data_IF_250902141934
#
_entry.id   IF_250902141934
#
_cell.length_a   1.000
_cell.length_b   1.000
_cell.length_c   1.000
_cell.angle_alpha   90.00
_cell.angle_beta   90.00
_cell.angle_gamma   90.00
#
_symmetry.space_group_name_H-M   'P 1'
#
loop_
_entity.id
_entity.type
_entity.pdbx_description
1 polymer ?
#
# COMPACT_ATOMS: atom_id res chain seq x y z
N UNK A 1 6.19 -9.87 -12.96
CA UNK A 1 7.36 -11.17 -12.02
C UNK A 1 7.37 -11.23 -10.69
N UNK A 2 7.25 -10.18 -9.94
CA UNK A 2 7.73 -10.00 -8.32
C UNK A 2 5.76 -10.51 -8.19
N UNK A 3 4.35 -10.07 -8.62
CA UNK A 3 3.35 -10.30 -7.79
C UNK A 3 3.11 -12.14 -7.49
N UNK A 4 3.55 -12.45 -8.99
CA UNK A 4 3.29 -13.62 -9.12
C UNK A 4 4.44 -14.86 -7.97
N UNK A 5 5.55 -14.25 -8.11
CA UNK A 5 6.57 -15.08 -7.09
C UNK A 5 6.25 -14.84 -5.91
N UNK A 6 5.78 -13.84 -5.11
CA UNK A 6 5.13 -13.44 -3.86
C UNK A 6 3.98 -14.35 -4.04
N UNK A 7 2.90 -14.63 -4.71
CA UNK A 7 1.82 -15.17 -4.71
C UNK A 7 2.30 -16.80 -4.66
N UNK A 8 3.40 -17.34 -5.12
CA UNK A 8 3.67 -18.32 -5.25
C UNK A 8 4.56 -19.06 -4.35
N UNK A 9 5.05 -17.72 -3.95
CA UNK A 9 5.74 -17.86 -2.08
C UNK A 9 5.08 -17.95 -1.11
N UNK A 10 3.75 -17.63 -1.38
CA UNK A 10 3.08 -18.25 -0.31
C UNK A 10 3.28 -17.06 0.75
N UNK A 11 3.30 -15.68 0.29
CA UNK A 11 3.44 -14.45 1.00
C UNK A 11 1.77 -13.60 1.34
N UNK A 12 1.29 -13.58 2.60
CA UNK A 12 -0.08 -12.62 2.53
C UNK A 12 0.30 -11.30 2.34
N UNK A 13 1.42 -10.63 1.89
CA UNK A 13 1.30 -9.12 1.69
C UNK A 13 2.25 -9.58 0.34
N UNK A 14 1.93 -8.38 -0.45
CA UNK A 14 3.13 -7.63 -1.14
C UNK A 14 3.25 -5.75 -0.50
N UNK A 15 3.92 -5.53 -0.81
CA UNK A 15 4.16 -4.19 -0.25
C UNK A 15 5.21 -3.23 -1.47
N UNK A 16 4.67 -2.21 -1.65
CA UNK A 16 5.06 -1.27 -2.98
C UNK A 16 6.33 -0.20 -2.27
N UNK A 17 6.65 0.24 -1.77
CA UNK A 17 7.55 0.50 -1.41
C UNK A 17 8.50 0.76 0.19
N UNK A 18 10.01 0.63 0.30
CA UNK A 18 10.45 0.82 1.54
C UNK A 18 10.48 2.31 2.19
N UNK A 19 10.42 3.06 1.53
CA UNK A 19 10.34 4.08 1.86
C UNK A 19 12.03 5.19 1.94
N UNK A 20 12.83 4.53 1.99
CA UNK A 20 14.20 4.64 1.64
C UNK A 20 14.71 4.72 0.33
N UNK A 21 14.07 4.41 -0.79
CA UNK A 21 13.78 4.46 -1.90
C UNK A 21 14.32 5.92 -2.82
N UNK A 22 13.99 6.01 -4.09
CA UNK A 22 13.89 7.50 -4.57
C UNK A 22 12.15 7.40 -5.04
N UNK A 23 11.61 6.91 -5.21
CA UNK A 23 10.28 6.96 -4.92
C UNK A 23 8.96 6.44 -3.72
N UNK A 24 7.55 6.45 -3.80
CA UNK A 24 6.69 6.44 -3.03
C UNK A 24 5.62 5.41 -3.73
N UNK A 25 5.21 5.01 -3.07
CA UNK A 25 3.67 4.70 -3.23
C UNK A 25 3.12 5.15 -4.61
N UNK A 26 2.74 4.52 -5.31
CA UNK A 26 1.99 5.42 -7.15
C UNK A 26 0.71 4.57 -7.20
N UNK A 27 -0.59 4.88 -7.43
CA UNK A 27 -1.96 4.45 -7.41
C UNK A 27 -1.12 3.39 -8.77
N UNK A 28 -1.07 3.63 -9.57
CA UNK A 28 -0.83 2.67 -10.78
C UNK A 28 0.02 1.77 -10.39
N UNK A 29 0.87 1.63 -9.61
CA UNK A 29 1.71 0.08 -9.48
C UNK A 29 0.62 -0.70 -8.13
N UNK A 30 -0.44 -0.31 -7.57
CA UNK A 30 -1.59 -0.66 -6.50
C UNK A 30 -2.18 -1.47 -7.51
N UNK A 31 -2.43 -0.64 -8.43
CA UNK A 31 -3.56 -0.98 -9.69
C UNK A 31 -3.02 -2.18 -10.03
N UNK A 32 -1.63 -2.21 -10.89
CA UNK A 32 -0.72 -3.03 -11.40
C UNK A 32 -0.58 -4.50 -10.37
N UNK A 33 -0.43 -4.44 -9.07
CA UNK A 33 -0.28 -5.13 -8.18
C UNK A 33 -1.68 -6.23 -8.02
N UNK A 34 -2.47 -5.46 -7.82
CA UNK A 34 -3.87 -6.03 -7.71
C UNK A 34 -4.33 -7.16 -9.16
N UNK A 35 -3.93 -6.93 -9.71
CA UNK A 35 -4.37 -7.22 -11.62
C UNK A 35 -3.60 -8.64 -11.55
N UNK A 36 -2.32 -8.27 -10.16
CA UNK A 36 -1.88 -9.95 -10.97
C UNK A 36 -0.99 -10.17 -9.64
N UNK A 37 -1.22 -10.20 -8.39
CA UNK A 37 -1.09 -11.28 -7.35
C UNK A 37 -2.15 -12.01 -6.83
N UNK A 38 -1.91 -13.16 -6.66
CA UNK A 38 -3.24 -14.12 -6.22
C UNK A 38 -4.65 -13.85 -5.70
N UNK A 39 -5.26 -14.73 -5.34
CA UNK A 39 -6.45 -14.16 -4.58
C UNK A 39 -6.67 -13.88 -3.13
N UNK A 40 -5.64 -14.79 -2.16
CA UNK A 40 -5.29 -14.27 -0.83
C UNK A 40 -4.38 -13.23 -0.35
N UNK A 41 -3.50 -12.86 -1.88
CA UNK A 41 -2.22 -12.05 -1.33
C UNK A 41 -3.00 -10.78 -1.05
N UNK A 42 -2.25 -10.16 -0.46
CA UNK A 42 -2.99 -8.53 0.29
C UNK A 42 -1.89 -7.47 -0.17
N UNK A 43 -2.08 -5.79 -0.54
CA UNK A 43 -1.19 -5.03 -1.12
C UNK A 43 -1.01 -4.07 0.47
N UNK A 44 -0.29 -3.69 0.76
CA UNK A 44 0.56 -2.79 1.50
C UNK A 44 0.81 -1.63 0.77
N UNK A 45 -0.39 -0.69 0.61
CA UNK A 45 0.53 0.97 0.08
C UNK A 45 1.19 1.85 0.82
N UNK A 46 2.22 1.94 0.60
CA UNK A 46 3.28 2.46 1.72
C UNK A 46 4.70 3.68 1.10
N UNK A 47 5.01 4.41 1.88
CA UNK A 47 5.91 5.36 1.28
C UNK A 47 5.37 6.99 0.54
N UNK A 48 5.56 7.96 1.60
CA UNK A 48 5.02 9.09 1.11
C UNK A 48 3.70 9.58 1.26
N UNK A 49 2.47 8.25 1.81
CA UNK A 49 1.28 9.14 2.31
C UNK A 49 0.80 9.42 3.38
N UNK A 50 0.44 10.79 3.04
CA UNK A 50 0.51 12.02 4.38
C UNK A 50 -0.42 12.57 4.57
N UNK A 51 -1.73 12.26 3.58
CA UNK A 51 -3.09 13.26 3.27
C UNK A 51 -3.99 11.58 3.67
N UNK A 52 -5.09 12.10 4.27
CA UNK A 52 -6.17 11.05 4.18
C UNK A 52 -7.16 10.88 2.55
N UNK A 53 -6.88 12.26 2.23
CA UNK A 53 -7.21 11.87 0.73
C UNK A 53 -6.23 10.76 -0.21
N UNK A 54 -5.17 11.15 0.25
CA UNK A 54 -4.07 9.64 -0.54
C UNK A 54 -4.26 8.71 0.05
N UNK A 55 -4.78 8.26 1.62
CA UNK A 55 -5.33 7.53 2.03
C UNK A 55 -6.18 6.24 1.35
N UNK A 56 -7.41 7.37 1.10
CA UNK A 56 -8.45 6.58 0.94
C UNK A 56 -8.31 6.07 -0.51
N UNK A 57 -7.56 7.55 -1.48
CA UNK A 57 -7.68 6.55 -2.93
C UNK A 57 -6.73 5.45 -3.47
N UNK A 58 -5.32 5.24 -2.74
CA UNK A 58 -4.83 4.11 -2.33
C UNK A 58 -6.21 2.66 -1.90
N UNK A 59 -6.48 2.59 -0.91
CA UNK A 59 -7.62 1.99 -0.17
C UNK A 59 -8.95 1.60 -1.35
N UNK A 60 -8.90 2.54 -2.44
CA UNK A 60 -9.85 2.37 -3.55
C UNK A 60 -9.67 1.57 -4.52
N UNK A 61 -8.20 2.06 -5.16
CA UNK A 61 -7.53 1.49 -5.97
C UNK A 61 -6.88 -0.07 -5.56
N UNK A 62 -7.40 -0.56 -4.28
CA UNK A 62 -7.29 -1.79 -4.26
C UNK A 62 -6.01 -2.26 -2.84
N UNK A 63 -5.59 -1.34 -2.13
CA UNK A 63 -4.47 -1.07 -0.78
C UNK A 63 -5.67 -1.79 0.19
N UNK A 64 -5.17 -3.08 0.70
CA UNK A 64 -6.00 -3.42 1.81
C UNK A 64 -5.11 -3.20 3.31
N UNK A 65 -3.94 -2.15 3.53
CA UNK A 65 -3.12 -1.69 4.87
C UNK A 65 -2.37 -0.83 3.82
N UNK A 66 -2.44 0.27 4.75
CA UNK A 66 -1.45 1.58 4.46
C UNK A 66 -0.38 1.92 5.72
N UNK A 67 0.73 1.94 5.00
CA UNK A 67 2.23 1.68 5.65
C UNK A 67 2.72 3.46 5.71
N UNK A 68 2.40 4.37 7.05
CA UNK A 68 2.73 5.68 7.17
C UNK A 68 3.15 5.78 8.37
N UNK A 69 3.94 6.97 8.53
CA UNK A 69 4.06 7.62 9.91
C UNK A 69 3.19 8.88 10.08
N UNK A 70 2.64 9.07 9.17
CA UNK A 70 1.60 10.45 9.08
C UNK A 70 0.39 10.27 9.72
N UNK A 71 0.24 9.00 10.37
CA UNK A 71 -1.58 8.31 10.39
C UNK A 71 -1.87 8.77 11.77
N UNK A 72 -1.30 9.62 12.79
CA UNK A 72 -2.01 10.83 13.82
C UNK A 72 -2.17 11.86 13.39
N UNK A 73 -1.57 12.71 12.22
CA UNK A 73 -1.95 13.73 11.83
C UNK A 73 -2.46 13.85 10.82
N UNK A 74 -2.91 12.66 9.64
CA UNK A 74 -3.81 12.54 8.83
C UNK A 74 -5.04 12.27 9.48
N UNK A 75 -5.41 11.91 10.29
CA UNK A 75 -7.10 11.13 10.53
C UNK A 75 -7.29 11.92 11.89
N UNK A 76 -6.38 13.09 12.59
CA UNK A 76 -6.92 14.18 13.25
C UNK A 76 -7.36 13.36 14.77
N UNK A 77 -6.04 13.01 15.07
CA UNK A 77 -6.32 12.84 16.54
C UNK A 77 -6.64 14.26 17.48
N UNK A 78 -8.31 14.24 17.70
CA UNK A 78 -8.66 15.09 18.56
C UNK A 78 -7.77 14.29 20.23
N UNK A 79 -7.06 14.78 20.90
CA UNK A 79 -6.61 13.89 22.15
C UNK A 79 -7.34 13.24 22.48
N UNK A 80 -6.97 11.79 22.84
CA UNK A 80 -7.45 10.60 23.21
C UNK A 80 -7.43 10.46 24.74
#
# INVERSE_FOLDING_TARGET
AMCRAVTEGGGDYIKTSTGFGTAGAALDDVRLMKAHIGADVKIKAAGGIRTKEEMEAFIEAGADRIGTSSAITMLGAEEL
#
